data_IF_277692026507
#
_entry.id   IF_277692026507
#
_cell.length_a   1.000
_cell.length_b   1.000
_cell.length_c   1.000
_cell.angle_alpha   90.00
_cell.angle_beta   90.00
_cell.angle_gamma   90.00
#
_symmetry.space_group_name_H-M   'P 1'
#
loop_
_entity.id
_entity.type
_entity.pdbx_description
1 polymer ?
#
# COMPACT_ATOMS: atom_id res chain seq x y z
N UNK A 1 -6.93 -17.55 18.37
CA UNK A 1 -7.46 -16.17 18.41
C UNK A 1 -8.81 -15.81 16.70
N UNK A 2 -9.40 -16.71 17.04
CA UNK A 2 -10.34 -16.40 15.68
C UNK A 2 -11.35 -16.00 16.05
N UNK A 3 -11.21 -14.67 15.69
CA UNK A 3 -12.37 -13.85 15.62
C UNK A 3 -12.73 -12.37 16.35
N UNK A 4 -11.91 -12.16 17.13
CA UNK A 4 -12.09 -11.40 17.67
C UNK A 4 -11.67 -9.67 17.14
N UNK A 5 -11.30 -9.48 15.75
CA UNK A 5 -11.34 -8.53 15.29
C UNK A 5 -12.27 -8.50 13.78
N UNK A 6 -13.38 -9.83 13.38
CA UNK A 6 -14.50 -9.24 13.24
C UNK A 6 -15.78 -8.78 13.92
N UNK A 7 -15.72 -9.20 15.60
CA UNK A 7 -16.63 -8.89 16.07
C UNK A 7 -16.41 -7.35 17.13
N UNK A 8 -14.93 -7.22 16.69
CA UNK A 8 -15.05 -5.27 16.90
C UNK A 8 -15.26 -4.72 16.11
N UNK A 9 -14.91 -5.09 14.46
CA UNK A 9 -15.15 -4.41 13.78
C UNK A 9 -16.92 -4.39 13.75
N UNK A 10 -17.69 -5.12 13.59
CA UNK A 10 -18.83 -5.78 13.59
C UNK A 10 -19.85 -4.82 14.19
N UNK A 11 -19.42 -4.97 15.57
CA UNK A 11 -19.69 -4.20 16.86
C UNK A 11 -19.72 -2.76 16.94
N UNK A 12 -18.71 -2.10 16.59
CA UNK A 12 -17.97 -1.22 16.11
C UNK A 12 -19.21 -0.37 15.55
N UNK A 13 -18.93 -1.09 14.52
CA UNK A 13 -20.03 -0.38 13.07
C UNK A 13 -21.26 -0.42 13.34
N UNK A 14 -21.80 -1.34 14.31
CA UNK A 14 -23.04 -1.45 14.51
C UNK A 14 -24.04 -0.49 15.57
N UNK A 15 -22.77 -0.08 16.79
CA UNK A 15 -23.09 0.74 17.40
C UNK A 15 -23.04 1.97 16.98
N UNK A 16 -22.13 2.21 16.13
CA UNK A 16 -21.72 4.12 15.21
C UNK A 16 -23.12 4.01 14.61
N UNK A 17 -23.72 3.05 13.81
CA UNK A 17 -24.81 3.13 13.42
C UNK A 17 -26.38 3.44 13.52
N UNK A 18 -26.08 2.61 15.15
CA UNK A 18 -27.34 2.92 16.14
C UNK A 18 -27.08 4.24 17.06
N UNK A 19 -26.14 4.69 16.86
CA UNK A 19 -26.11 6.18 17.38
C UNK A 19 -26.38 7.38 16.82
N UNK A 20 -25.63 7.09 14.97
CA UNK A 20 -26.23 7.73 14.22
C UNK A 20 -27.63 7.88 14.00
N UNK A 21 -28.01 6.98 14.10
CA UNK A 21 -29.79 7.13 13.70
C UNK A 21 -30.73 7.64 14.85
N UNK A 22 -30.39 7.32 16.59
CA UNK A 22 -30.83 8.05 17.68
C UNK A 22 -30.67 9.25 17.36
N UNK A 23 -29.37 9.86 17.25
CA UNK A 23 -28.94 11.57 16.83
C UNK A 23 -29.59 12.11 15.84
N UNK A 24 -29.77 11.37 14.45
CA UNK A 24 -30.84 11.68 13.41
C UNK A 24 -32.27 11.92 13.89
N UNK A 25 -32.89 10.77 14.62
CA UNK A 25 -34.07 10.79 15.16
C UNK A 25 -34.23 12.26 16.29
N UNK A 26 -33.57 12.46 17.39
CA UNK A 26 -33.34 13.49 18.15
C UNK A 26 -33.36 14.37 17.49
N UNK A 27 -32.06 14.80 16.39
CA UNK A 27 -32.66 15.97 15.69
C UNK A 27 -33.66 16.62 15.23
N UNK A 28 -34.26 15.12 14.18
CA UNK A 28 -35.26 15.87 13.63
C UNK A 28 -36.71 16.17 14.65
N UNK A 29 -36.57 15.32 15.97
CA UNK A 29 -37.40 15.87 16.64
C UNK A 29 -37.38 17.05 17.20
N UNK A 30 -36.26 17.57 17.93
CA UNK A 30 -36.17 19.04 18.15
C UNK A 30 -35.87 19.97 16.94
N UNK A 31 -35.60 20.05 15.37
CA UNK A 31 -35.61 20.92 14.60
C UNK A 31 -36.77 20.56 13.93
N UNK A 32 -37.38 19.97 13.53
CA UNK A 32 -38.56 19.33 13.09
C UNK A 32 -40.09 20.58 13.13
N UNK A 33 -39.90 20.55 14.51
CA UNK A 33 -41.15 21.66 14.98
C UNK A 33 -41.08 23.23 14.38
N UNK A 34 -39.99 23.58 13.77
CA UNK A 34 -40.48 24.90 12.82
C UNK A 34 -41.08 24.59 11.61
N UNK A 35 -41.39 23.55 11.03
CA UNK A 35 -42.98 23.67 10.34
C UNK A 35 -43.96 23.69 11.15
N UNK A 36 -44.81 24.86 10.09
CA UNK A 36 -46.20 25.32 11.41
C UNK A 36 -47.27 23.80 10.74
N UNK A 37 -47.16 23.18 11.60
CA UNK A 37 -48.05 21.89 11.47
C UNK A 37 -49.06 22.28 10.63
N UNK A 38 -49.81 21.37 10.26
CA UNK A 38 -51.34 21.54 9.41
C UNK A 38 -52.33 21.57 10.35
N UNK A 39 -52.43 20.70 11.78
CA UNK A 39 -52.86 20.58 12.93
C UNK A 39 -52.95 22.38 13.76
N UNK A 40 -52.65 23.28 13.08
CA UNK A 40 -52.48 24.42 13.72
C UNK A 40 -53.59 25.08 12.93
N UNK A 41 -53.82 24.63 11.42
CA UNK A 41 -54.95 25.41 10.77
C UNK A 41 -56.14 24.51 11.15
N UNK A 42 -56.27 23.25 11.29
CA UNK A 42 -57.80 22.39 11.88
C UNK A 42 -58.13 22.68 13.03
N UNK A 43 -56.69 22.82 13.97
CA UNK A 43 -57.33 23.47 15.37
C UNK A 43 -58.50 24.74 15.16
N UNK A 44 -57.35 25.82 14.77
CA UNK A 44 -58.22 27.50 13.85
C UNK A 44 -59.64 26.75 13.44
N UNK A 45 -59.69 26.28 12.86
CA UNK A 45 -60.90 25.95 12.00
C UNK A 45 -62.15 25.16 12.72
N UNK A 46 -61.59 24.02 13.61
CA UNK A 46 -62.48 23.39 15.00
C UNK A 46 -62.84 24.55 15.84
N UNK A 47 -62.06 25.48 16.47
CA UNK A 47 -62.18 26.90 17.66
C UNK A 47 -63.78 27.55 16.59
N UNK A 48 -63.15 28.11 15.53
CA UNK A 48 -63.65 28.42 14.61
C UNK A 48 -65.52 28.82 14.88
N UNK A 49 -65.49 26.87 14.29
CA UNK A 49 -66.64 26.02 13.95
C UNK A 49 -67.71 26.29 15.04
N UNK A 50 -66.82 25.81 16.65
CA UNK A 50 -67.50 25.81 17.89
C UNK A 50 -67.72 27.69 18.27
N UNK A 51 -66.66 27.76 18.22
CA UNK A 51 -67.47 29.89 18.46
C UNK A 51 -68.56 30.55 17.64
N UNK A 52 -68.22 29.72 16.04
CA UNK A 52 -69.88 30.15 15.44
C UNK A 52 -71.14 29.59 15.79
N UNK A 53 -70.92 28.49 16.37
CA UNK A 53 -71.82 27.29 16.97
C UNK A 53 -72.39 28.05 18.26
N UNK A 54 -71.87 28.44 18.98
CA UNK A 54 -71.82 28.89 20.56
C UNK A 54 -72.50 30.23 20.03
N UNK A 55 -72.50 30.93 19.29
CA UNK A 55 -72.95 32.30 18.88
C UNK A 55 -74.07 32.27 18.61
N UNK A 56 -74.19 30.91 17.38
CA UNK A 56 -75.79 30.91 17.13
C UNK A 56 -76.41 30.19 17.87
N UNK A 57 -76.53 29.63 19.06
CA UNK A 57 -77.18 29.05 19.85
C UNK A 57 -77.70 30.24 20.59
N UNK A 58 -76.46 31.25 20.98
CA UNK A 58 -76.47 32.37 21.93
C UNK A 58 -77.67 33.45 21.31
N UNK A 59 -77.28 33.52 20.27
CA UNK A 59 -78.55 34.72 19.14
C UNK A 59 -79.47 33.58 18.86
N UNK A 60 -79.90 32.71 19.07
CA UNK A 60 -81.38 32.31 18.70
C UNK A 60 -81.90 31.35 20.04
N UNK A 61 -81.59 31.20 20.91
CA UNK A 61 -81.89 30.49 22.10
C UNK A 61 -81.79 30.86 23.36
N UNK A 62 -80.81 31.97 23.33
CA UNK A 62 -80.14 32.48 24.99
C UNK A 62 -79.36 31.96 25.37
N UNK A 63 -79.36 32.02 26.58
CA UNK A 63 -78.10 31.35 27.85
C UNK A 63 -78.83 29.96 27.64
N UNK A 64 -80.00 29.78 28.01
CA UNK A 64 -80.23 28.09 28.42
C UNK A 64 -79.97 27.38 27.12
N UNK A 65 -79.89 27.64 25.61
CA UNK A 65 -79.88 26.86 24.68
C UNK A 65 -78.33 26.84 24.28
N UNK A 66 -77.55 27.97 24.92
CA UNK A 66 -75.70 27.92 25.14
C UNK A 66 -75.44 26.89 25.86
N UNK A 67 -75.80 27.17 27.31
CA UNK A 67 -75.25 26.18 28.50
C UNK A 67 -76.04 24.45 28.14
N UNK A 68 -77.32 24.32 27.24
CA UNK A 68 -77.43 23.11 27.08
C UNK A 68 -76.93 22.54 25.82
N UNK A 69 -76.00 23.09 24.69
CA UNK A 69 -75.37 22.73 24.26
C UNK A 69 -73.88 22.67 24.43
N UNK A 70 -73.43 23.85 25.35
CA UNK A 70 -72.35 23.56 25.91
C UNK A 70 -71.87 22.00 26.42
N UNK A 71 -73.02 22.01 27.46
CA UNK A 71 -73.01 20.54 28.50
C UNK A 71 -73.01 19.29 27.27
N UNK A 72 -72.68 19.10 26.19
CA UNK A 72 -72.59 18.10 25.40
C UNK A 72 -71.38 17.73 24.93
N UNK A 73 -70.38 19.19 25.44
CA UNK A 73 -69.04 19.39 24.60
C UNK A 73 -68.16 18.29 25.78
N UNK A 74 -66.91 18.18 25.43
CA UNK A 74 -65.98 17.37 26.67
C UNK A 74 -65.79 18.45 27.48
N UNK A 75 -65.35 18.02 28.65
CA UNK A 75 -64.82 18.43 29.82
C UNK A 75 -63.75 19.70 29.97
N UNK A 76 -62.75 18.70 29.04
CA UNK A 76 -61.54 19.80 28.36
C UNK A 76 -61.91 20.77 27.58
N UNK A 77 -63.06 20.87 26.62
CA UNK A 77 -63.66 21.85 25.66
C UNK A 77 -64.20 23.05 26.93
N UNK A 78 -64.85 22.21 27.30
CA UNK A 78 -65.71 23.15 28.19
C UNK A 78 -65.11 24.12 29.20
N UNK A 79 -63.56 24.02 29.51
CA UNK A 79 -62.86 24.54 30.48
C UNK A 79 -62.05 25.69 29.60
N UNK A 80 -62.30 25.89 28.50
CA UNK A 80 -61.42 26.60 27.42
C UNK A 80 -62.00 27.88 26.45
N UNK A 81 -63.50 27.84 26.93
CA UNK A 81 -64.48 28.36 26.77
C UNK A 81 -64.94 29.34 28.51
N UNK A 82 -64.78 30.09 27.93
CA UNK A 82 -65.01 31.19 28.93
C UNK A 82 -66.37 32.48 28.47
N UNK A 83 -67.37 32.90 29.34
CA UNK A 83 -68.97 33.39 29.06
C UNK A 83 -68.80 34.79 29.60
N UNK A 84 -68.63 35.78 28.96
CA UNK A 84 -68.48 36.83 30.03
C UNK A 84 -69.73 37.87 29.17
N UNK A 85 -70.54 38.50 30.27
CA UNK A 85 -71.83 39.65 30.20
C UNK A 85 -71.21 40.79 29.86
N UNK A 86 -71.28 41.53 29.04
CA UNK A 86 -70.93 42.88 28.37
C UNK A 86 -71.67 43.80 27.55
N UNK A 87 -72.29 44.96 27.91
CA UNK A 87 -73.16 45.52 27.48
C UNK A 87 -72.55 46.34 26.37
N UNK A 88 -71.53 46.21 25.63
CA UNK A 88 -70.60 46.72 24.43
C UNK A 88 -69.58 45.86 24.02
N UNK A 89 -69.73 46.26 22.74
CA UNK A 89 -68.38 45.20 22.09
C UNK A 89 -67.37 45.71 22.09
N UNK A 90 -66.53 45.06 22.41
CA UNK A 90 -64.99 45.05 23.10
C UNK A 90 -64.11 45.99 22.30
N UNK A 91 -63.59 47.38 22.75
CA UNK A 91 -62.49 47.93 21.46
C UNK A 91 -61.60 46.98 20.66
N UNK A 92 -61.38 47.02 19.31
CA UNK A 92 -60.66 45.72 18.61
C UNK A 92 -59.57 46.34 19.04
N UNK A 93 -58.90 45.03 19.05
CA UNK A 93 -57.71 44.68 19.74
C UNK A 93 -56.66 45.07 18.85
N UNK A 94 -55.90 45.88 19.31
CA UNK A 94 -54.88 46.81 18.28
C UNK A 94 -53.57 45.46 17.65
N UNK A 95 -54.23 44.08 18.02
CA UNK A 95 -53.60 42.81 17.63
C UNK A 95 -54.40 41.88 16.21
N UNK A 96 -55.45 42.86 15.63
CA UNK A 96 -55.86 42.03 14.45
C UNK A 96 -55.19 42.32 13.59
N UNK A 97 -54.20 43.09 12.90
CA UNK A 97 -53.07 43.27 11.63
C UNK A 97 -52.12 42.23 12.09
N UNK A 98 -51.87 41.13 12.75
CA UNK A 98 -50.70 40.79 13.13
C UNK A 98 -51.40 38.68 12.08
N UNK A 99 -52.85 38.97 11.51
CA UNK A 99 -52.85 37.66 11.31
C UNK A 99 -51.86 37.05 9.87
N UNK A 100 -50.83 37.55 9.51
CA UNK A 100 -49.80 36.89 8.65
C UNK A 100 -48.72 36.40 9.18
N UNK A 101 -48.51 37.02 10.32
CA UNK A 101 -47.43 36.23 11.17
C UNK A 101 -47.55 35.18 11.87
N UNK A 102 -47.26 33.66 11.94
CA UNK A 102 -46.47 32.50 12.62
C UNK A 102 -47.27 32.76 14.55
N UNK A 103 -48.11 33.74 14.91
CA UNK A 103 -48.42 33.41 16.30
C UNK A 103 -49.79 33.14 16.66
N UNK A 104 -50.22 32.41 17.19
CA UNK A 104 -51.86 32.61 17.29
C UNK A 104 -51.86 33.33 18.50
N UNK A 105 -53.19 34.08 18.38
CA UNK A 105 -53.27 34.89 19.85
C UNK A 105 -53.67 33.97 21.14
N UNK A 106 -54.11 34.50 22.13
CA UNK A 106 -53.88 34.00 23.56
C UNK A 106 -55.31 33.74 23.46
N UNK A 107 -56.03 34.40 23.45
CA UNK A 107 -57.51 33.80 22.93
C UNK A 107 -58.17 34.56 21.69
N UNK A 108 -59.53 33.56 21.50
CA UNK A 108 -60.17 34.05 20.29
C UNK A 108 -61.77 34.53 20.85
N UNK A 109 -62.05 35.80 20.89
CA UNK A 109 -62.96 36.07 20.91
C UNK A 109 -64.28 36.65 20.01
N UNK A 110 -65.47 36.31 20.42
CA UNK A 110 -66.52 36.69 19.35
C UNK A 110 -67.67 37.31 20.35
N UNK A 111 -67.43 38.54 20.10
CA UNK A 111 -69.09 39.15 20.72
C UNK A 111 -70.52 38.76 20.00
N UNK A 112 -71.19 38.43 21.16
CA UNK A 112 -72.96 38.11 20.43
C UNK A 112 -73.76 39.04 21.41
N UNK A 113 -74.89 39.03 20.43
CA UNK A 113 -75.97 39.68 21.36
C UNK A 113 -76.95 38.79 21.43
N UNK A 114 -78.14 38.06 22.78
CA UNK A 114 -78.65 37.31 22.65
C UNK A 114 -79.63 37.80 21.98
N UNK A 115 -81.50 37.07 22.25
CA UNK A 115 -82.52 37.60 21.80
C UNK A 115 -83.31 38.79 22.36
N UNK A 116 -82.40 38.71 23.56
CA UNK A 116 -83.29 39.59 24.80
C UNK A 116 -82.20 41.09 24.44
N UNK A 117 -81.37 41.34 23.52
CA UNK A 117 -80.54 42.11 23.47
C UNK A 117 -79.25 42.39 24.38
N UNK A 118 -78.73 41.46 25.49
CA UNK A 118 -78.10 41.53 26.63
C UNK A 118 -76.91 41.13 25.54
N UNK A 119 -75.39 41.75 26.03
CA UNK A 119 -74.17 41.83 24.95
C UNK A 119 -73.53 40.31 25.95
N UNK A 120 -72.84 39.56 25.18
CA UNK A 120 -72.05 38.32 26.09
C UNK A 120 -70.39 38.72 24.92
N UNK A 121 -69.40 38.36 25.65
CA UNK A 121 -67.90 37.82 24.94
C UNK A 121 -68.25 36.59 25.29
N UNK A 122 -67.76 35.79 24.20
CA UNK A 122 -67.28 34.53 23.92
C UNK A 122 -65.78 34.66 24.01
N UNK A 123 -64.94 34.24 24.61
CA UNK A 123 -63.57 33.71 24.81
C UNK A 123 -63.43 32.28 24.50
N UNK A 124 -62.40 32.15 23.67
CA UNK A 124 -61.76 30.45 23.85
C UNK A 124 -60.00 30.47 23.72
N UNK A 125 -59.87 29.96 25.05
CA UNK A 125 -58.37 30.24 25.46
C UNK A 125 -57.13 28.75 24.97
N UNK A 126 -57.08 29.80 23.91
CA UNK A 126 -55.97 28.77 22.72
C UNK A 126 -54.60 28.72 23.62
N UNK A 127 -54.53 29.47 24.57
CA UNK A 127 -53.04 29.29 25.63
C UNK A 127 -52.92 27.86 26.37
N UNK A 128 -54.48 27.91 26.78
CA UNK A 128 -54.53 26.76 27.38
C UNK A 128 -54.14 25.13 26.67
N UNK A 129 -55.37 25.28 25.06
CA UNK A 129 -55.28 23.92 24.62
C UNK A 129 -53.61 24.03 24.00
N UNK A 130 -53.07 24.78 24.03
CA UNK A 130 -51.40 24.55 23.67
C UNK A 130 -50.51 24.50 24.76
N UNK A 131 -50.82 24.83 25.84
CA UNK A 131 -50.14 24.25 27.36
C UNK A 131 -50.34 22.39 26.98
N UNK A 132 -51.31 22.08 27.07
CA UNK A 132 -51.89 20.55 27.30
C UNK A 132 -51.52 20.07 25.93
N UNK A 133 -51.56 20.19 24.74
CA UNK A 133 -51.11 20.24 23.59
C UNK A 133 -49.32 19.19 24.07
N UNK A 134 -48.27 20.83 24.29
CA UNK A 134 -47.21 20.85 24.96
C UNK A 134 -46.74 19.49 25.85
N UNK A 135 -47.71 19.27 26.69
CA UNK A 135 -47.57 18.49 28.05
C UNK A 135 -47.39 17.23 27.64
N UNK A 136 -48.17 17.20 26.45
CA UNK A 136 -49.37 15.63 26.06
C UNK A 136 -47.56 15.18 25.07
N UNK A 137 -46.94 16.54 24.17
CA UNK A 137 -46.28 15.82 22.98
C UNK A 137 -44.73 15.84 24.33
N UNK A 138 -44.30 16.38 25.31
CA UNK A 138 -43.01 16.57 26.07
C UNK A 138 -42.75 14.66 26.19
N UNK A 139 -44.04 14.06 26.40
CA UNK A 139 -43.59 13.01 27.24
C UNK A 139 -43.41 11.94 25.77
N UNK A 140 -43.46 12.14 24.93
CA UNK A 140 -43.44 11.52 23.24
C UNK A 140 -41.95 11.76 22.77
N UNK A 141 -41.11 12.74 23.18
CA UNK A 141 -40.02 13.26 22.73
C UNK A 141 -38.64 12.01 22.97
N UNK A 142 -38.97 11.00 23.70
CA UNK A 142 -38.27 9.36 24.29
C UNK A 142 -38.76 8.72 23.61
N UNK A 143 -39.78 8.73 23.06
CA UNK A 143 -40.60 7.48 22.80
C UNK A 143 -40.25 6.94 21.44
N UNK A 144 -39.56 6.26 20.77
CA UNK A 144 -39.07 6.12 19.57
C UNK A 144 -39.58 5.09 18.97
N UNK A 145 -40.44 5.14 17.84
CA UNK A 145 -41.49 4.34 17.21
C UNK A 145 -40.62 2.63 16.81
N UNK A 146 -41.27 2.23 17.38
CA UNK A 146 -40.81 0.29 17.49
C UNK A 146 -40.28 -0.05 16.38
N UNK A 147 -40.80 0.17 15.12
CA UNK A 147 -40.38 0.10 13.57
C UNK A 147 -39.24 0.43 13.08
N UNK A 148 -38.99 1.32 14.41
CA UNK A 148 -37.56 2.39 13.43
C UNK A 148 -36.46 1.47 14.22
N UNK A 149 -36.89 1.17 15.84
CA UNK A 149 -35.54 0.58 16.71
C UNK A 149 -35.40 -1.27 15.72
N UNK A 150 -36.45 -1.50 15.21
CA UNK A 150 -35.79 -2.88 14.34
C UNK A 150 -35.50 -2.74 12.90
N UNK A 151 -35.76 -1.69 12.47
CA UNK A 151 -35.03 -1.39 10.92
C UNK A 151 -33.90 -0.77 11.47
N UNK A 152 -33.75 0.13 12.13
CA UNK A 152 -32.59 0.54 12.64
C UNK A 152 -31.31 -0.64 13.15
N UNK A 153 -31.86 -1.44 13.94
CA UNK A 153 -31.08 -2.67 15.20
C UNK A 153 -30.44 -3.46 13.42
N UNK A 154 -31.56 -3.92 12.97
CA UNK A 154 -31.74 -5.35 11.94
C UNK A 154 -31.01 -5.04 10.39
N UNK A 155 -31.18 -3.47 10.32
CA UNK A 155 -30.49 -3.20 9.03
C UNK A 155 -29.08 -2.73 9.23
N UNK A 156 -28.51 -2.19 10.46
CA UNK A 156 -27.51 -1.57 11.09
C UNK A 156 -26.36 -2.58 10.81
N UNK A 157 -27.37 -3.81 11.85
CA UNK A 157 -26.36 -5.02 12.62
C UNK A 157 -25.99 -6.02 10.96
N UNK A 158 -27.15 -6.41 9.97
CA UNK A 158 -26.70 -6.51 8.34
C UNK A 158 -25.45 -5.80 7.63
N UNK A 159 -26.00 -4.33 7.71
CA UNK A 159 -24.84 -3.46 6.76
C UNK A 159 -23.57 -3.90 7.73
N UNK A 160 -23.01 -3.75 9.40
CA UNK A 160 -22.05 -4.12 9.78
C UNK A 160 -21.87 -5.44 9.36
N UNK A 161 -22.14 -6.33 9.51
CA UNK A 161 -22.05 -8.15 9.45
C UNK A 161 -21.44 -7.60 7.89
N UNK A 162 -22.14 -7.68 6.69
CA UNK A 162 -21.46 -7.66 5.43
C UNK A 162 -19.74 -7.02 4.92
N UNK A 163 -20.17 -5.34 6.11
CA UNK A 163 -18.78 -4.70 6.32
C UNK A 163 -17.55 -5.71 6.90
N UNK A 164 -18.04 -5.99 8.17
CA UNK A 164 -17.22 -6.62 8.75
C UNK A 164 -16.47 -8.02 7.99
N UNK A 165 -17.41 -8.46 7.58
CA UNK A 165 -16.83 -9.50 6.29
C UNK A 165 -15.87 -9.49 5.10
N UNK A 166 -16.06 -8.59 4.71
CA UNK A 166 -15.51 -7.72 3.48
C UNK A 166 -14.28 -6.93 3.77
N UNK A 167 -14.12 -6.84 4.53
CA UNK A 167 -12.76 -6.02 5.44
C UNK A 167 -12.00 -7.61 6.08
N UNK A 168 -12.33 -7.93 6.82
CA UNK A 168 -11.46 -8.99 7.95
C UNK A 168 -11.44 -10.55 7.58
N UNK A 169 -12.31 -11.23 5.84
CA UNK A 169 -11.52 -12.14 5.00
C UNK A 169 -10.40 -11.69 4.06
N UNK A 170 -10.33 -10.84 3.57
CA UNK A 170 -8.78 -10.37 2.56
C UNK A 170 -7.80 -10.36 3.68
N UNK A 171 -8.12 -9.60 5.25
CA UNK A 171 -7.06 -9.41 5.99
C UNK A 171 -6.56 -10.54 6.80
N UNK A 172 -7.45 -11.41 6.42
CA UNK A 172 -7.05 -13.03 6.84
C UNK A 172 -6.12 -13.87 5.89
N UNK A 173 -6.46 -13.55 4.94
CA UNK A 173 -5.80 -13.99 3.15
C UNK A 173 -3.99 -13.72 4.06
N UNK A 174 -4.22 -12.58 3.73
CA UNK A 174 -3.06 -11.72 3.49
C UNK A 174 -1.80 -12.01 5.03
N UNK A 175 -2.48 -12.50 6.19
CA UNK A 175 -2.35 -12.44 7.49
C UNK A 175 -1.55 -14.06 7.21
N UNK A 176 -2.16 -14.54 6.79
CA UNK A 176 -2.04 -16.32 6.48
C UNK A 176 -0.86 -16.42 4.95
N UNK A 177 -0.89 -15.85 4.14
CA UNK A 177 0.41 -15.14 2.92
C UNK A 177 1.40 -15.47 3.83
N UNK A 178 1.45 -13.90 4.60
CA UNK A 178 2.34 -14.00 5.41
C UNK A 178 3.26 -14.68 6.09
N UNK A 179 1.88 -15.27 7.22
CA UNK A 179 2.60 -16.20 8.11
C UNK A 179 3.33 -17.69 7.26
N UNK A 180 2.35 -17.71 6.21
CA UNK A 180 2.94 -18.74 5.12
C UNK A 180 4.49 -18.58 4.57
N UNK A 181 4.86 -17.28 3.83
CA UNK A 181 5.89 -16.89 3.36
C UNK A 181 7.14 -16.99 4.84
N UNK A 182 6.65 -16.70 6.07
CA UNK A 182 7.70 -16.47 7.18
C UNK A 182 7.98 -17.97 7.94
N UNK A 183 7.32 -19.15 7.27
CA UNK A 183 7.87 -20.29 7.37
C UNK A 183 8.46 -20.81 6.49
N UNK A 184 9.21 -20.14 5.08
CA UNK A 184 9.87 -20.59 4.20
C UNK A 184 8.62 -20.73 2.84
N UNK A 185 7.75 -20.79 2.81
CA UNK A 185 6.56 -21.48 1.80
C UNK A 185 7.21 -20.14 0.91
N UNK A 186 7.84 -19.73 0.27
CA UNK A 186 8.33 -18.36 -0.82
C UNK A 186 6.62 -18.67 -2.09
N UNK A 187 6.28 -20.09 -2.17
CA UNK A 187 5.68 -20.19 -3.87
C UNK A 187 4.47 -19.61 -3.64
N UNK A 188 3.67 -18.68 -2.43
CA UNK A 188 2.33 -18.38 -1.90
C UNK A 188 2.01 -16.99 -3.12
N UNK A 189 1.07 -16.86 -3.45
CA UNK A 189 0.22 -15.98 -4.47
C UNK A 189 -0.67 -15.54 -4.16
N UNK A 190 -0.61 -14.43 -3.39
CA UNK A 190 -2.10 -14.37 -2.67
C UNK A 190 -3.26 -12.94 -4.38
N UNK A 191 -2.78 -12.60 -4.61
CA UNK A 191 -3.39 -11.82 -5.64
C UNK A 191 -4.48 -12.19 -6.70
N UNK A 192 -3.52 -13.93 -7.09
CA UNK A 192 -5.01 -14.71 -8.01
C UNK A 192 -6.34 -14.55 -7.24
N UNK A 193 -6.11 -15.08 -5.94
CA UNK A 193 -7.31 -15.12 -5.20
C UNK A 193 -8.18 -13.57 -4.75
N UNK A 194 -7.54 -12.48 -4.76
CA UNK A 194 -8.36 -11.45 -4.63
C UNK A 194 -8.69 -10.86 -6.44
N UNK A 195 -8.12 -11.20 -7.16
CA UNK A 195 -8.45 -10.73 -8.41
C UNK A 195 -9.88 -10.09 -8.82
N UNK A 196 -10.47 -10.65 -8.37
CA UNK A 196 -12.09 -9.94 -8.49
C UNK A 196 -12.46 -8.53 -7.49
N UNK A 197 -11.37 -8.29 -6.94
CA UNK A 197 -11.54 -6.45 -5.97
C UNK A 197 -10.77 -5.77 -7.19
N UNK A 198 -11.23 -4.29 -7.05
CA UNK A 198 -10.16 -3.59 -7.37
C UNK A 198 -10.27 -2.48 -6.51
N UNK A 199 -9.95 -2.60 -5.44
CA UNK A 199 -9.19 -1.79 -4.32
C UNK A 199 -8.27 -2.12 -3.87
N UNK A 200 -7.60 -1.31 -2.44
CA UNK A 200 -5.95 -0.88 -2.29
C UNK A 200 -5.95 -2.17 -1.66
N UNK A 201 -6.60 -3.19 -1.05
CA UNK A 201 -6.30 -4.30 -0.62
C UNK A 201 -5.71 -5.58 -1.83
N UNK A 202 -6.04 -5.24 -2.72
CA UNK A 202 -5.85 -6.24 -4.29
C UNK A 202 -4.71 -5.52 -4.62
N UNK A 203 -4.03 -4.39 -4.68
CA UNK A 203 -2.73 -3.73 -4.64
C UNK A 203 -1.65 -4.31 -3.72
N UNK A 204 -2.25 -4.14 -2.28
CA UNK A 204 -1.00 -4.28 -1.20
C UNK A 204 -0.98 -5.99 -1.31
N UNK A 205 -1.88 -6.83 -2.24
CA UNK A 205 -1.67 -8.30 -2.61
C UNK A 205 -0.62 -8.61 -3.68
N UNK A 206 -0.69 -7.86 -4.48
CA UNK A 206 0.20 -7.48 -5.76
C UNK A 206 1.42 -7.54 -5.27
N UNK A 207 1.48 -6.42 -4.27
CA UNK A 207 2.83 -5.91 -3.86
C UNK A 207 3.46 -7.17 -2.83
N UNK A 208 2.62 -7.88 -2.22
CA UNK A 208 3.21 -8.94 -1.75
C UNK A 208 3.60 -10.22 -2.49
N UNK A 209 3.32 -10.34 -3.68
CA UNK A 209 3.28 -11.03 -4.47
C UNK A 209 4.95 -10.71 -5.13
N UNK A 210 4.86 -9.65 -5.88
CA UNK A 210 6.45 -9.25 -5.89
C UNK A 210 7.08 -9.43 -5.20
N UNK A 211 7.17 -9.49 -3.49
CA UNK A 211 7.89 -9.38 -2.76
C UNK A 211 8.20 -10.74 -2.73
N UNK A 212 7.37 -11.36 -2.34
CA UNK A 212 7.36 -13.40 -2.56
C UNK A 212 7.92 -13.81 -3.51
N UNK A 213 7.82 -13.21 -4.92
CA UNK A 213 8.72 -13.68 -5.80
C UNK A 213 10.06 -12.96 -5.73
N UNK A 214 10.40 -11.91 -5.21
CA UNK A 214 11.75 -11.87 -5.27
C UNK A 214 12.69 -12.33 -4.17
N UNK A 215 11.77 -12.67 -2.71
CA UNK A 215 12.27 -13.34 -1.91
C UNK A 215 12.64 -15.09 -2.17
N UNK A 216 11.96 -15.63 -3.24
CA UNK A 216 11.65 -16.69 -3.89
C UNK A 216 12.85 -16.97 -4.30
N UNK A 217 13.11 -16.09 -5.56
CA UNK A 217 14.54 -15.78 -6.11
C UNK A 217 15.42 -15.59 -5.70
N UNK A 218 15.69 -15.04 -4.88
CA UNK A 218 17.12 -14.53 -3.38
C UNK A 218 17.38 -15.86 -2.70
N UNK A 219 16.12 -16.56 -2.34
CA UNK A 219 16.93 -17.91 -1.57
C UNK A 219 17.10 -18.99 -2.50
N UNK A 220 16.51 -19.17 -3.76
CA UNK A 220 16.87 -20.35 -4.64
C UNK A 220 18.37 -19.73 -5.17
N UNK A 221 18.88 -18.55 -5.56
CA UNK A 221 19.74 -18.19 -6.15
C UNK A 221 20.87 -18.37 -5.03
N UNK A 222 20.80 -17.97 -3.59
CA UNK A 222 21.62 -18.61 -2.84
C UNK A 222 21.83 -20.06 -2.35
N UNK A 223 20.34 -21.01 -2.64
CA UNK A 223 20.89 -22.30 -2.87
C UNK A 223 21.70 -23.07 -3.71
N UNK A 224 21.37 -22.69 -5.09
CA UNK A 224 22.36 -22.76 -6.14
C UNK A 224 23.65 -22.11 -5.78
N UNK A 225 24.00 -21.02 -5.75
CA UNK A 225 25.26 -20.97 -4.96
C UNK A 225 25.85 -21.46 -3.86
N UNK A 226 25.26 -21.71 -2.76
CA UNK A 226 26.00 -22.73 -1.61
C UNK A 226 25.87 -24.80 -2.29
N UNK A 227 25.20 -25.13 -3.28
CA UNK A 227 25.26 -26.08 -4.14
C UNK A 227 26.51 -26.19 -4.37
N UNK A 228 26.85 -25.40 -5.75
CA UNK A 228 27.87 -25.39 -6.89
C UNK A 228 29.43 -24.88 -5.66
N UNK A 229 29.59 -24.42 -4.94
CA UNK A 229 30.46 -24.30 -4.10
C UNK A 229 30.88 -25.64 -3.31
N UNK A 230 29.70 -25.97 -3.48
CA UNK A 230 30.34 -27.59 -2.25
C UNK A 230 30.21 -28.26 -3.73
N UNK A 231 30.11 -28.38 -4.67
CA UNK A 231 30.35 -29.05 -5.95
C UNK A 231 32.34 -28.71 -6.19
N UNK A 232 32.52 -27.67 -6.68
CA UNK A 232 33.49 -27.26 -6.50
C UNK A 232 34.64 -27.04 -5.95
N UNK A 233 34.36 -27.09 -4.71
CA UNK A 233 35.58 -27.83 -3.20
C UNK A 233 35.96 -29.29 -3.26
N UNK A 234 34.84 -29.66 -3.51
CA UNK A 234 35.10 -31.52 -3.33
C UNK A 234 35.75 -32.18 -4.09
N UNK A 235 36.09 -31.56 -5.58
CA UNK A 235 36.87 -31.90 -6.35
C UNK A 235 38.47 -31.62 -6.29
N UNK A 236 38.96 -30.44 -5.83
CA UNK A 236 39.99 -30.22 -5.47
C UNK A 236 40.31 -31.06 -4.06
N UNK A 237 39.62 -30.81 -2.74
CA UNK A 237 39.77 -31.86 -1.85
C UNK A 237 39.78 -33.89 -1.95
N UNK A 238 39.45 -33.92 -3.17
CA UNK A 238 39.64 -35.52 -3.58
C UNK A 238 40.66 -35.48 -4.06
N UNK A 239 41.44 -34.58 -4.78
CA UNK A 239 42.85 -34.43 -5.45
C UNK A 239 44.01 -34.12 -4.57
N UNK A 240 43.61 -33.48 -3.39
CA UNK A 240 44.57 -33.54 -2.36
C UNK A 240 44.55 -34.97 -1.41
N UNK A 241 43.33 -35.24 -1.37
CA UNK A 241 43.08 -36.55 -0.32
C UNK A 241 44.21 -37.60 -1.34
N UNK A 242 43.75 -37.64 -2.37
CA UNK A 242 45.07 -38.91 -3.65
C UNK A 242 46.31 -38.34 -3.17
N UNK A 243 46.49 -37.15 -3.38
CA UNK A 243 47.84 -36.83 -3.59
C UNK A 243 48.92 -37.17 -2.30
N UNK A 244 47.75 -37.48 -1.07
CA UNK A 244 48.28 -37.69 0.21
C UNK A 244 48.55 -38.88 0.33
N UNK A 245 47.47 -40.27 -0.63
CA UNK A 245 47.72 -41.52 0.07
C UNK A 245 48.49 -41.68 -0.93
N UNK A 246 49.22 -41.07 -2.37
CA UNK A 246 50.06 -41.52 -2.97
C UNK A 246 51.41 -41.16 -2.47
N UNK A 247 51.90 -40.03 -1.27
CA UNK A 247 53.30 -39.74 -0.60
C UNK A 247 53.36 -40.64 0.07
N UNK A 248 52.33 -41.24 0.79
CA UNK A 248 52.49 -42.12 2.10
C UNK A 248 52.69 -43.79 1.18
N UNK A 249 52.00 -44.27 0.03
CA UNK A 249 53.06 -45.07 -0.82
C UNK A 249 53.78 -45.65 -0.71
N UNK A 250 54.66 -44.26 -1.50
CA UNK A 250 56.16 -44.86 -2.20
C UNK A 250 56.98 -43.55 -2.11
N UNK A 251 57.74 -43.76 -1.11
CA UNK A 251 58.71 -42.39 -1.26
C UNK A 251 59.42 -42.00 -2.35
N UNK A 252 59.62 -42.50 -3.32
CA UNK A 252 60.26 -42.06 -4.53
C UNK A 252 58.93 -40.71 -5.43
N UNK A 253 57.67 -40.54 -4.87
CA UNK A 253 56.57 -39.95 -5.42
C UNK A 253 56.35 -39.06 -4.39
N UNK A 254 56.91 -38.75 -3.12
CA UNK A 254 56.64 -37.38 -2.19
C UNK A 254 56.67 -36.05 -3.13
N UNK A 255 57.70 -35.92 -3.45
CA UNK A 255 58.26 -34.63 -3.71
C UNK A 255 56.77 -34.19 -5.36
N UNK A 256 56.73 -35.36 -5.93
CA UNK A 256 55.61 -34.91 -7.41
C UNK A 256 54.27 -34.43 -6.05
N UNK A 257 53.82 -35.48 -5.06
CA UNK A 257 52.22 -35.23 -4.30
C UNK A 257 52.75 -33.69 -3.50
N UNK A 258 53.76 -33.57 -2.75
CA UNK A 258 53.61 -32.10 -2.42
C UNK A 258 53.43 -31.04 -3.33
N UNK A 259 54.20 -30.93 -4.32
CA UNK A 259 53.86 -30.28 -5.54
C UNK A 259 52.64 -30.07 -5.70
N UNK A 260 51.72 -31.31 -5.84
CA UNK A 260 50.37 -31.05 -6.73
C UNK A 260 49.34 -30.63 -5.13
N UNK A 261 49.76 -31.15 -3.64
CA UNK A 261 49.34 -30.56 -2.64
C UNK A 261 48.90 -29.31 -2.51
N UNK A 262 50.27 -28.58 -2.97
CA UNK A 262 50.84 -27.41 -2.56
C UNK A 262 50.15 -26.39 -3.41
N UNK A 263 49.93 -27.08 -5.10
CA UNK A 263 49.08 -26.23 -6.37
C UNK A 263 47.60 -26.64 -5.68
N UNK A 264 46.94 -27.72 -5.68
CA UNK A 264 45.60 -27.61 -4.96
C UNK A 264 45.12 -26.93 -3.97
N UNK A 265 45.94 -26.60 -3.04
CA UNK A 265 45.91 -25.59 -1.62
C UNK A 265 45.69 -24.29 -2.51
N UNK A 266 46.67 -23.69 -3.00
CA UNK A 266 47.04 -22.08 -3.51
C UNK A 266 45.55 -22.46 -4.20
N UNK A 267 44.56 -23.50 -5.17
CA UNK A 267 43.49 -23.15 -5.76
C UNK A 267 42.67 -22.99 -5.37
N UNK A 268 42.62 -23.64 -3.58
CA UNK A 268 41.20 -23.25 -2.86
C UNK A 268 41.32 -22.09 -2.41
N UNK A 269 42.51 -22.09 -1.88
CA UNK A 269 42.78 -20.06 -1.45
C UNK A 269 42.34 -19.29 -2.36
N UNK A 270 42.56 -19.35 -3.35
CA UNK A 270 41.96 -18.67 -4.59
C UNK A 270 40.67 -18.68 -4.96
N UNK A 271 40.00 -19.81 -4.38
CA UNK A 271 38.40 -19.56 -4.44
C UNK A 271 37.80 -18.90 -3.45
N UNK A 272 38.45 -19.44 -2.35
CA UNK A 272 38.07 -18.60 -1.19
C UNK A 272 37.76 -17.37 -1.40
N UNK A 273 39.41 -16.93 -1.71
CA UNK A 273 39.41 -15.08 -2.14
C UNK A 273 37.96 -14.98 -3.00
N UNK A 274 38.21 -15.17 -3.97
CA UNK A 274 37.03 -15.22 -5.18
C UNK A 274 35.78 -15.07 -4.20
N UNK A 275 34.95 -16.56 -4.11
CA UNK A 275 33.48 -16.39 -2.94
C UNK A 275 33.36 -15.04 -1.91
N UNK A 276 34.30 -15.06 -0.84
CA UNK A 276 34.83 -14.02 0.17
C UNK A 276 34.24 -12.20 -0.70
N UNK A 277 35.10 -12.33 -2.21
CA UNK A 277 34.77 -10.77 -2.82
C UNK A 277 33.61 -11.10 -3.23
N UNK A 278 32.69 -12.13 -4.03
CA UNK A 278 31.40 -12.46 -4.05
C UNK A 278 30.19 -11.84 -2.74
N UNK A 279 30.52 -12.03 -1.66
CA UNK A 279 29.81 -12.28 -0.43
C UNK A 279 29.94 -10.65 0.12
N UNK A 280 30.79 -9.72 -0.12
CA UNK A 280 31.42 -8.76 -0.13
C UNK A 280 30.37 -7.51 -0.71
N UNK A 281 30.30 -7.81 -2.29
CA UNK A 281 29.77 -6.86 -2.84
C UNK A 281 27.77 -7.27 -2.91
N UNK A 282 27.51 -8.29 -1.76
CA UNK A 282 25.97 -8.21 -1.44
C UNK A 282 24.85 -7.36 -0.75
N UNK A 283 25.89 -6.49 0.34
CA UNK A 283 25.52 -5.35 1.06
C UNK A 283 25.37 -4.22 -0.20
N UNK A 284 24.15 -3.54 0.01
CA UNK A 284 23.68 -2.46 -0.72
C UNK A 284 24.50 -0.78 -0.60
N UNK A 285 25.76 -1.01 0.43
CA UNK A 285 26.74 0.36 0.57
C UNK A 285 28.08 -0.57 -0.07
N UNK A 286 28.51 -0.09 -0.62
CA UNK A 286 30.39 0.04 -1.10
C UNK A 286 30.95 -0.17 0.02
N UNK A 287 31.86 -0.60 1.00
CA UNK A 287 33.04 -0.43 1.78
C UNK A 287 33.34 0.98 1.29
N UNK A 288 34.23 1.50 1.96
CA UNK A 288 35.64 2.31 1.85
C UNK A 288 35.11 3.57 0.36
N UNK A 289 33.86 3.89 -0.04
CA UNK A 289 33.72 4.68 -0.94
C UNK A 289 34.11 6.04 -1.30
N UNK A 290 35.31 6.11 -2.23
CA UNK A 290 36.00 7.30 -2.30
C UNK A 290 36.33 7.31 -3.90
N UNK A 291 36.63 9.34 -4.12
CA UNK A 291 36.82 9.38 -5.22
C UNK A 291 38.37 8.55 -6.24
N UNK A 292 38.16 8.11 -7.02
CA UNK A 292 39.36 7.51 -7.81
C UNK A 292 39.42 8.07 -9.28
N UNK A 293 40.51 7.87 -9.92
CA UNK A 293 40.56 7.65 -11.16
C UNK A 293 40.72 6.30 -11.89
N UNK A 294 39.85 6.07 -13.04
CA UNK A 294 39.17 5.11 -13.76
C UNK A 294 40.61 4.67 -14.36
N UNK A 295 40.76 6.11 -15.21
CA UNK A 295 41.56 6.00 -16.37
C UNK A 295 43.18 5.43 -15.47
N UNK A 296 43.84 5.71 -14.99
CA UNK A 296 44.40 5.35 -13.81
C UNK A 296 44.28 4.00 -13.66
N UNK A 297 43.43 3.56 -13.00
CA UNK A 297 42.94 2.42 -12.19
C UNK A 297 43.31 1.58 -13.69
N UNK A 298 42.50 1.54 -14.46
CA UNK A 298 42.71 0.89 -15.69
C UNK A 298 43.71 0.47 -16.63
N UNK A 299 44.58 1.45 -16.72
CA UNK A 299 46.05 1.80 -17.13
C UNK A 299 46.92 0.90 -16.39
N UNK A 300 46.82 0.95 -14.87
CA UNK A 300 47.39 0.13 -14.32
C UNK A 300 47.25 -1.60 -14.10
N UNK A 301 46.10 -1.59 -14.85
CA UNK A 301 45.46 -3.56 -14.80
C UNK A 301 45.69 -3.65 -16.27
N UNK A 302 46.29 -2.59 -17.50
CA UNK A 302 46.39 -2.98 -18.97
C UNK A 302 47.75 -3.67 -18.66
N UNK A 303 48.30 -2.53 -17.15
CA UNK A 303 50.12 -2.25 -17.89
C UNK A 303 50.08 -4.10 -17.02
N UNK A 304 49.99 -4.20 -16.07
CA UNK A 304 50.06 -5.87 -15.34
C UNK A 304 49.89 -6.90 -16.45
N UNK A 305 48.87 -6.47 -16.77
CA UNK A 305 48.45 -7.56 -17.93
C UNK A 305 49.33 -7.75 -19.63
N UNK A 306 49.75 -6.41 -19.27
CA UNK A 306 50.47 -6.44 -20.99
C UNK A 306 51.66 -7.68 -20.16
N UNK A 307 52.56 -7.02 -19.07
CA UNK A 307 53.60 -8.19 -18.46
C UNK A 307 53.33 -9.60 -18.43
N UNK A 308 51.83 -10.26 -17.77
CA UNK A 308 51.47 -11.37 -18.11
C UNK A 308 51.15 -12.22 -19.31
N UNK A 309 50.81 -11.00 -20.65
CA UNK A 309 50.98 -11.30 -21.93
C UNK A 309 52.31 -11.83 -22.72
N UNK A 310 53.07 -11.49 -22.00
CA UNK A 310 54.33 -11.62 -22.90
C UNK A 310 54.29 -12.93 -23.33
N UNK A 311 54.30 -14.09 -22.58
CA UNK A 311 54.29 -15.34 -22.37
C UNK A 311 53.57 -15.95 -23.47
N UNK A 312 52.38 -15.85 -23.37
CA UNK A 312 51.44 -16.15 -24.49
C UNK A 312 51.76 -15.45 -25.62
N UNK A 313 52.22 -14.44 -25.97
CA UNK A 313 52.72 -13.82 -26.92
C UNK A 313 51.42 -12.70 -27.79
N UNK A 314 50.35 -12.52 -27.05
CA UNK A 314 49.36 -11.56 -26.63
C UNK A 314 49.67 -10.37 -26.77
N UNK A 315 49.24 -9.23 -27.65
CA UNK A 315 49.48 -7.75 -27.94
C UNK A 315 48.11 -7.13 -27.01
N UNK A 316 48.26 -5.78 -26.17
CA UNK A 316 47.12 -5.16 -25.17
C UNK A 316 47.22 -4.53 -25.87
N UNK A 317 46.38 -3.50 -26.09
CA UNK A 317 46.20 -1.87 -26.23
C UNK A 317 44.79 -1.37 -25.71
N UNK A 318 45.47 -0.13 -24.46
CA UNK A 318 44.52 0.60 -24.09
C UNK A 318 44.52 1.66 -25.36
N UNK A 319 43.16 1.83 -25.23
CA UNK A 319 42.43 3.13 -26.08
C UNK A 319 41.92 4.13 -25.23
N UNK A 320 42.04 5.25 -25.03
CA UNK A 320 41.32 6.19 -24.26
C UNK A 320 41.76 7.38 -24.75
N UNK A 321 40.91 8.66 -24.11
CA UNK A 321 40.66 10.42 -24.41
C UNK A 321 41.47 10.46 -23.47
N UNK A 322 43.27 10.91 -23.40
CA UNK A 322 43.65 11.25 -22.19
C UNK A 322 43.42 12.55 -21.71
N UNK A 323 42.29 13.44 -22.77
CA UNK A 323 42.11 14.75 -22.03
C UNK A 323 40.51 14.74 -21.42
N UNK A 324 40.38 14.13 -21.21
CA UNK A 324 38.44 13.46 -20.43
C UNK A 324 39.08 13.33 -18.48
N UNK A 325 38.52 13.70 -18.27
CA UNK A 325 38.33 13.03 -16.51
C UNK A 325 37.61 12.38 -16.23
N UNK A 326 38.33 11.20 -15.94
CA UNK A 326 37.38 10.28 -15.34
C UNK A 326 37.16 9.67 -13.94
N UNK A 327 36.54 10.13 -13.64
CA UNK A 327 36.28 10.25 -12.15
C UNK A 327 35.21 9.59 -12.06
N UNK A 328 35.07 8.59 -10.95
CA UNK A 328 33.75 7.94 -10.22
C UNK A 328 34.13 8.03 -8.95
N UNK A 329 33.22 8.35 -8.16
CA UNK A 329 32.74 7.40 -6.68
C UNK A 329 32.33 5.36 -6.38
N UNK A 330 33.23 5.36 -5.62
CA UNK A 330 33.33 3.85 -5.44
C UNK A 330 34.47 3.41 -4.32
N UNK A 331 34.13 2.03 -4.54
CA UNK A 331 35.48 1.55 -4.25
C UNK A 331 36.82 0.63 -5.50
N UNK A 332 37.83 1.59 -5.71
CA UNK A 332 38.52 1.66 -6.17
C UNK A 332 39.90 0.21 -6.33
N UNK A 333 39.58 -0.55 -5.15
CA UNK A 333 39.73 -2.33 -5.27
C UNK A 333 38.98 -2.99 -5.47
N UNK A 334 38.17 -2.86 -5.43
CA UNK A 334 37.21 -3.91 -5.95
C UNK A 334 36.92 -3.83 -7.80
N UNK A 335 36.62 -2.06 -8.66
CA UNK A 335 36.84 -2.07 -9.60
C UNK A 335 38.02 -2.51 -10.13
N UNK A 336 39.36 -2.13 -9.33
CA UNK A 336 40.34 -2.97 -10.20
C UNK A 336 40.32 -4.69 -10.35
N UNK A 337 39.77 -4.80 -9.24
CA UNK A 337 39.42 -6.70 -9.69
C UNK A 337 38.70 -7.06 -10.71
N UNK A 338 37.09 -6.53 -10.23
CA UNK A 338 36.62 -6.89 -11.60
C UNK A 338 37.07 -5.91 -12.95
N UNK A 339 38.18 -4.84 -12.68
CA UNK A 339 38.58 -4.90 -14.40
C UNK A 339 39.86 -5.96 -14.60
N UNK A 340 40.78 -6.71 -13.49
CA UNK A 340 41.64 -7.74 -13.63
C UNK A 340 40.77 -8.71 -14.39
N UNK A 341 39.51 -9.31 -13.59
CA UNK A 341 39.22 -10.43 -14.37
C UNK A 341 38.32 -10.60 -15.43
N UNK A 342 37.95 -9.02 -16.29
CA UNK A 342 37.78 -8.86 -17.37
C UNK A 342 38.92 -9.20 -18.69
N UNK A 343 40.45 -8.33 -18.31
CA UNK A 343 41.33 -8.55 -19.09
C UNK A 343 41.90 -10.10 -18.94
N UNK A 344 42.27 -10.63 -17.56
CA UNK A 344 42.45 -11.89 -17.96
C UNK A 344 41.68 -12.83 -18.66
N UNK A 345 39.98 -12.85 -18.54
CA UNK A 345 39.76 -13.47 -19.22
C UNK A 345 39.96 -13.70 -21.11
N UNK A 346 39.80 -11.87 -20.94
CA UNK A 346 40.36 -12.20 -22.57
C UNK A 346 41.37 -12.32 -23.00
N UNK A 347 42.45 -12.39 -22.29
CA UNK A 347 43.93 -12.86 -22.59
C UNK A 347 43.72 -14.52 -22.26
N UNK A 348 43.03 -14.74 -21.33
CA UNK A 348 42.71 -16.76 -21.61
C UNK A 348 42.51 -17.64 -22.57
N UNK A 349 41.39 -16.49 -23.46
CA UNK A 349 41.19 -16.84 -24.30
C UNK A 349 41.77 -16.55 -26.04
N UNK A 350 42.71 -15.39 -25.77
CA UNK A 350 43.53 -15.36 -26.87
C UNK A 350 44.52 -16.26 -26.75
N UNK A 351 44.92 -16.09 -28.25
CA UNK A 351 46.17 -17.02 -28.37
C UNK A 351 47.43 -16.25 -29.06
N UNK A 352 48.49 -17.05 -29.24
CA UNK A 352 49.76 -16.19 -29.81
C UNK A 352 49.43 -15.40 -31.21
N UNK A 353 49.57 -14.08 -31.19
CA UNK A 353 49.91 -12.87 -32.69
C UNK A 353 48.25 -12.28 -32.41
N UNK A 354 47.16 -13.09 -31.21
CA UNK A 354 45.99 -12.05 -31.18
C UNK A 354 45.89 -10.62 -30.46
N UNK A 355 44.95 -10.22 -30.82
CA UNK A 355 44.91 -8.46 -29.84
C UNK A 355 44.08 -9.03 -28.83
N UNK A 356 43.96 -7.99 -27.48
CA UNK A 356 42.71 -7.96 -26.58
C UNK A 356 42.84 -6.15 -26.64
N UNK A 357 41.64 -6.23 -26.87
CA UNK A 357 41.90 -4.53 -26.70
C UNK A 357 41.00 -3.82 -25.56
N UNK A 358 41.18 -2.57 -24.68
CA UNK A 358 40.70 -2.13 -24.12
C UNK A 358 40.57 -0.64 -23.99
N UNK A 359 39.28 -0.39 -24.38
CA UNK A 359 38.47 1.29 -25.20
C UNK A 359 38.29 1.26 -23.65
N UNK A 360 38.53 3.02 -23.43
CA UNK A 360 37.60 3.86 -22.52
C UNK A 360 37.14 5.14 -22.96
N UNK A 361 35.91 5.27 -22.55
CA UNK A 361 35.33 6.43 -23.41
C UNK A 361 34.40 7.18 -22.89
N UNK A 362 33.63 8.33 -22.52
CA UNK A 362 32.41 9.11 -22.29
C UNK A 362 31.51 8.78 -23.24
N UNK A 363 30.24 8.46 -22.26
CA UNK A 363 29.22 8.10 -23.58
C UNK A 363 27.90 8.79 -22.29
N UNK A 364 27.54 10.36 -22.92
CA UNK A 364 26.94 10.94 -21.75
C UNK A 364 27.05 11.29 -20.23
N UNK A 365 26.68 10.42 -19.73
CA UNK A 365 26.60 10.52 -18.33
C UNK A 365 27.40 9.39 -17.78
N UNK A 366 27.84 8.41 -18.55
CA UNK A 366 28.52 7.15 -18.00
C UNK A 366 29.61 7.05 -18.52
N UNK A 367 30.48 6.38 -18.26
CA UNK A 367 31.76 5.95 -18.23
C UNK A 367 31.60 4.78 -19.19
N UNK A 368 32.09 4.25 -20.76
CA UNK A 368 32.11 3.00 -20.79
C UNK A 368 33.53 2.60 -20.74
N UNK A 369 33.97 1.09 -20.06
CA UNK A 369 34.78 0.47 -20.50
C UNK A 369 34.64 -0.93 -21.87
N UNK A 370 35.35 -1.29 -22.34
CA UNK A 370 34.89 -1.92 -23.54
C UNK A 370 36.09 -3.47 -23.51
N UNK A 371 35.95 -4.12 -23.16
CA UNK A 371 37.08 -5.05 -23.95
C UNK A 371 36.93 -5.87 -24.58
N UNK A 372 37.38 -6.40 -25.69
CA UNK A 372 37.73 -6.74 -26.45
C UNK A 372 38.80 -8.03 -27.21
N UNK A 373 38.38 -9.58 -27.17
CA UNK A 373 39.15 -10.47 -27.26
C UNK A 373 39.07 -10.77 -29.04
N UNK A 374 39.88 -11.48 -29.19
CA UNK A 374 40.08 -12.31 -30.97
C UNK A 374 39.53 -13.65 -30.53
N UNK A 375 39.06 -14.13 -29.21
CA UNK A 375 39.52 -15.75 -28.61
C UNK A 375 37.69 -16.33 -29.99
N UNK A 376 37.33 -17.19 -29.34
CA UNK A 376 36.25 -18.35 -29.84
C UNK A 376 34.89 -17.63 -29.90
N UNK A 377 34.93 -16.46 -28.98
CA UNK A 377 33.57 -16.15 -28.71
C UNK A 377 32.65 -17.37 -27.74
N UNK A 378 31.42 -16.76 -27.28
CA UNK A 378 30.22 -17.45 -26.46
C UNK A 378 29.19 -17.88 -27.74
N UNK A 379 28.57 -19.05 -27.03
CA UNK A 379 27.20 -19.19 -28.03
C UNK A 379 26.00 -17.87 -27.80
N UNK A 380 25.07 -18.08 -28.40
CA UNK A 380 24.40 -16.05 -28.49
C UNK A 380 23.83 -16.99 -27.09
N UNK A 381 23.13 -17.85 -27.00
CA UNK A 381 22.32 -17.98 -25.99
C UNK A 381 22.72 -17.96 -24.60
N UNK A 382 23.88 -18.59 -24.47
CA UNK A 382 24.59 -18.06 -23.23
C UNK A 382 25.59 -16.94 -22.69
N UNK A 383 25.30 -15.71 -23.59
CA UNK A 383 26.00 -14.45 -23.53
C UNK A 383 25.59 -13.99 -21.78
N UNK A 384 24.30 -14.08 -21.56
CA UNK A 384 23.51 -13.61 -20.65
C UNK A 384 23.95 -13.92 -19.34
N UNK A 385 24.03 -15.62 -19.67
CA UNK A 385 24.62 -16.89 -18.65
C UNK A 385 26.21 -16.33 -18.03
N UNK A 386 27.16 -15.97 -19.02
CA UNK A 386 28.24 -15.96 -18.38
C UNK A 386 28.61 -15.25 -17.22
N UNK A 387 27.63 -14.04 -17.07
CA UNK A 387 28.16 -13.58 -15.53
C UNK A 387 27.39 -14.19 -14.38
N UNK A 388 26.51 -15.39 -14.52
CA UNK A 388 26.41 -16.17 -13.43
C UNK A 388 27.71 -16.83 -12.85
N UNK A 389 27.57 -17.21 -11.12
CA UNK A 389 28.55 -17.64 -10.72
C UNK A 389 28.82 -18.86 -10.93
N UNK A 390 29.70 -19.97 -11.65
CA UNK A 390 30.65 -21.52 -11.62
C UNK A 390 29.87 -21.47 -13.51
N UNK A 391 29.37 -20.82 -13.95
CA UNK A 391 29.01 -20.51 -15.48
C UNK A 391 30.40 -20.85 -16.26
N UNK A 392 30.87 -22.18 -16.91
CA UNK A 392 31.56 -22.33 -17.33
C UNK A 392 31.23 -22.65 -18.76
N UNK A 393 31.81 -21.75 -20.03
CA UNK A 393 31.31 -21.94 -21.43
C UNK A 393 32.40 -23.14 -22.31
N UNK A 394 32.13 -24.11 -22.61
CA UNK A 394 33.19 -25.27 -22.97
C UNK A 394 34.12 -24.85 -24.36
N UNK A 395 35.12 -25.05 -23.83
CA UNK A 395 35.95 -24.30 -25.37
C UNK A 395 37.50 -25.19 -25.09
N UNK A 396 38.27 -25.52 -26.02
CA UNK A 396 39.19 -26.24 -25.74
C UNK A 396 40.36 -25.83 -24.68
N UNK A 397 40.04 -24.14 -24.51
CA UNK A 397 41.16 -23.80 -23.86
C UNK A 397 40.52 -23.70 -22.13
N UNK A 398 39.26 -24.04 -22.16
CA UNK A 398 38.40 -24.05 -21.06
C UNK A 398 38.93 -24.59 -19.49
N UNK A 399 40.72 -24.67 -19.54
CA UNK A 399 41.40 -25.88 -17.86
C UNK A 399 41.69 -24.89 -16.92
N UNK A 400 41.41 -23.76 -16.60
CA UNK A 400 42.03 -22.80 -15.72
C UNK A 400 40.80 -21.71 -15.06
N UNK A 401 40.12 -22.46 -13.99
CA UNK A 401 39.13 -21.14 -13.52
C UNK A 401 37.64 -21.49 -13.36
N UNK A 402 37.15 -20.37 -11.87
CA UNK A 402 35.93 -21.15 -11.15
C UNK A 402 34.80 -20.94 -11.87
N UNK A 403 34.93 -19.81 -12.62
CA UNK A 403 33.66 -19.08 -13.56
C UNK A 403 32.39 -18.33 -12.25
N UNK A 404 34.23 -17.72 -11.59
CA UNK A 404 33.55 -16.56 -10.58
C UNK A 404 34.27 -15.35 -10.91
N UNK A 405 35.05 -15.24 -11.77
CA UNK A 405 35.50 -13.54 -12.28
C UNK A 405 34.36 -12.46 -12.83
N UNK A 406 33.83 -13.21 -13.85
CA UNK A 406 32.78 -12.35 -14.85
C UNK A 406 31.41 -11.76 -13.37
N UNK A 407 31.00 -13.17 -12.91
CA UNK A 407 29.86 -12.95 -11.57
C UNK A 407 29.91 -11.53 -10.60
N UNK A 408 31.99 -11.97 -10.22
CA UNK A 408 32.20 -10.68 -9.59
C UNK A 408 32.15 -9.74 -10.05
N UNK A 409 32.62 -9.19 -11.51
CA UNK A 409 32.84 -8.21 -12.00
C UNK A 409 30.76 -7.39 -12.37
N UNK A 410 30.16 -8.44 -12.78
CA UNK A 410 28.81 -7.98 -12.47
C UNK A 410 28.07 -7.45 -11.39
N UNK A 411 28.58 -8.15 -10.55
CA UNK A 411 28.28 -7.53 -8.82
C UNK A 411 28.99 -6.04 -8.58
N UNK A 412 29.93 -6.27 -9.09
CA UNK A 412 30.78 -4.97 -8.44
C UNK A 412 30.20 -3.80 -9.47
N UNK A 413 30.36 -4.03 -10.48
CA UNK A 413 29.67 -2.61 -11.86
C UNK A 413 28.19 -2.70 -11.26
N UNK A 414 27.14 -3.55 -10.88
CA UNK A 414 25.71 -3.13 -10.08
C UNK A 414 25.85 -2.41 -8.90
N UNK A 415 26.80 -2.46 -8.35
CA UNK A 415 27.35 -1.84 -6.90
C UNK A 415 27.54 -0.54 -6.74
N UNK A 416 28.47 -0.21 -8.20
CA UNK A 416 28.31 1.38 -8.61
C UNK A 416 27.28 1.94 -9.12
N UNK A 417 26.25 1.22 -9.35
CA UNK A 417 24.72 1.77 -10.42
C UNK A 417 24.94 1.97 -11.83
N UNK A 418 26.17 0.75 -11.99
CA UNK A 418 26.76 0.67 -13.36
C UNK A 418 26.26 -0.71 -13.91
N UNK A 419 25.99 -1.05 -15.27
CA UNK A 419 25.43 -2.06 -16.45
C UNK A 419 26.89 -2.60 -16.92
N UNK A 420 26.63 -4.28 -16.73
CA UNK A 420 27.68 -4.45 -18.02
C UNK A 420 26.67 -5.87 -18.72
N UNK A 421 27.49 -5.63 -20.13
CA UNK A 421 26.72 -6.34 -21.02
C UNK A 421 27.88 -7.32 -21.96
N UNK A 422 27.25 -8.51 -22.56
CA UNK A 422 28.52 -8.87 -23.26
C UNK A 422 27.64 -9.47 -24.59
N UNK A 423 28.37 -8.86 -25.58
CA UNK A 423 28.41 -9.77 -27.02
C UNK A 423 29.57 -10.10 -27.72
N UNK A 424 29.31 -11.08 -29.07
CA UNK A 424 30.34 -11.66 -30.01
C UNK A 424 30.87 -10.12 -30.42
N UNK A 425 31.73 -10.18 -30.63
CA UNK A 425 32.71 -9.62 -32.31
C UNK A 425 31.85 -9.81 -33.30
N UNK A 426 32.06 -9.22 -34.19
CA UNK A 426 31.75 -9.17 -35.96
C UNK A 426 32.42 -10.19 -36.53
N UNK A 427 33.74 -10.76 -36.39
CA UNK A 427 34.17 -11.70 -36.90
C UNK A 427 34.56 -12.84 -36.05
N UNK A 428 34.84 -12.87 -35.23
CA UNK A 428 35.42 -13.57 -33.97
C UNK A 428 35.37 -13.08 -32.59
N UNK A 429 35.30 -13.88 -31.45
CA UNK A 429 35.84 -13.08 -30.15
C UNK A 429 34.58 -12.43 -29.17
N UNK A 430 34.61 -12.07 -27.84
CA UNK A 430 33.85 -11.49 -27.16
C UNK A 430 34.16 -9.81 -26.89
N UNK A 431 33.06 -9.59 -26.41
CA UNK A 431 33.15 -7.97 -26.13
C UNK A 431 32.46 -7.71 -25.11
N UNK A 432 32.93 -7.59 -23.61
CA UNK A 432 32.51 -7.22 -22.52
C UNK A 432 32.69 -5.93 -22.51
N UNK A 433 31.48 -4.95 -22.02
CA UNK A 433 31.06 -3.62 -22.00
C UNK A 433 30.47 -3.53 -20.68
N UNK A 434 31.64 -2.36 -19.99
CA UNK A 434 30.84 -2.11 -18.40
C UNK A 434 31.15 -0.59 -18.48
N UNK A 435 29.61 -0.40 -18.28
CA UNK A 435 29.30 0.93 -17.71
C UNK A 435 28.74 1.95 -16.80
N UNK A 436 29.52 2.80 -16.04
CA UNK A 436 29.45 3.23 -15.23
C UNK A 436 29.08 4.92 -14.97
N UNK A 437 28.40 4.94 -13.91
CA UNK A 437 27.81 6.12 -14.00
C UNK A 437 29.30 7.26 -13.22
N UNK A 438 28.88 8.29 -14.20
CA UNK A 438 29.81 9.46 -13.92
C UNK A 438 29.50 9.97 -12.64
N UNK A 439 30.74 10.52 -11.78
CA UNK A 439 30.25 11.68 -10.59
C UNK A 439 30.53 13.24 -11.24
N UNK A 440 28.98 14.03 -11.19
CA UNK A 440 29.23 15.44 -11.65
C UNK A 440 29.73 15.85 -10.16
#
# INVERSE_FOLDING_TARGET
>A
MRGRLFWKILLGFWLTFLIMTQALWVAFSLYGDRYVPPENAMARRAIALQLTSAATQLRSGGMPALEAMIAGWSEDDRRLLSITPMTQPPAPAEDETVFEGRRMPKTIDAWVQDKDGKGYLLSYNVRGLREEYRQNKRSHVFNIPAPMLWVGGLGGLLFSAVLAWNLTRPMRQLRGGLDRVAQGDLSVRLFPTMRRRHDELSEVARDFDTMAERLELLVSAREQLLHDVSHELRSPLARLQLAIGLARQNAGNVENSLQRIEHESGRLDKMIGELLALSRTEHSRLPDEEYFDLYGLVDAVVSDARYEAQVPGVNIALQANSDVEYTVKGNAELMRRAMDNVVRNALRFSTQGQQVTVALSRIDQLFQIEVSDQGPGVEESKLSSIFDPFVRVKSALSGKGYGLGLAITRKVVLAHGGQVEARNGEKEGLIITLRIPRWQ
#
